data_IF_119786443928
#
_entry.id   IF_119786443928
#
_cell.length_a   1.000
_cell.length_b   1.000
_cell.length_c   1.000
_cell.angle_alpha   90.00
_cell.angle_beta   90.00
_cell.angle_gamma   90.00
#
_symmetry.space_group_name_H-M   'P 1'
#
loop_
_entity.id
_entity.type
_entity.pdbx_description
1 polymer ?
#
# COMPACT_ATOMS: atom_id res chain seq x y z
N UNK A 1 -2.25 25.88 33.76
CA UNK A 1 -2.34 24.56 34.11
C UNK A 1 -4.13 24.55 34.55
N UNK A 2 -4.52 25.24 34.03
CA UNK A 2 -6.26 25.00 34.31
C UNK A 2 -7.08 25.13 33.22
N UNK A 3 -7.05 25.10 32.05
CA UNK A 3 -7.81 24.41 30.67
C UNK A 3 -7.69 22.89 30.80
N UNK A 4 -6.64 22.06 31.27
CA UNK A 4 -6.60 20.86 31.24
C UNK A 4 -7.21 20.12 32.25
N UNK A 5 -7.96 20.66 33.36
CA UNK A 5 -9.05 19.85 34.61
C UNK A 5 -10.32 20.14 33.84
N UNK A 6 -10.78 20.79 32.88
CA UNK A 6 -12.12 21.29 32.35
C UNK A 6 -12.30 19.75 31.36
N UNK A 7 -11.00 19.51 30.81
CA UNK A 7 -10.90 18.92 29.74
C UNK A 7 -11.27 17.24 30.08
N UNK A 8 -10.47 16.93 30.92
CA UNK A 8 -10.31 15.66 32.19
C UNK A 8 -11.61 15.64 32.70
N UNK A 9 -12.48 16.62 33.28
CA UNK A 9 -13.90 16.86 33.45
C UNK A 9 -14.80 16.62 32.45
N UNK A 10 -14.95 16.96 31.17
CA UNK A 10 -15.34 16.04 30.19
C UNK A 10 -15.38 14.83 29.32
N UNK A 11 -14.10 14.43 30.00
CA UNK A 11 -13.88 13.27 29.60
C UNK A 11 -14.43 11.91 30.34
N UNK A 12 -14.74 12.50 31.50
CA UNK A 12 -15.62 11.34 33.06
C UNK A 12 -17.18 11.16 32.32
N UNK A 13 -17.51 11.93 31.73
CA UNK A 13 -18.98 12.06 31.18
C UNK A 13 -19.16 10.68 29.99
N UNK A 14 -20.25 9.85 30.24
CA UNK A 14 -20.53 8.80 29.32
C UNK A 14 -20.50 9.27 27.69
N UNK A 15 -20.47 10.57 27.58
CA UNK A 15 -20.56 10.93 25.98
C UNK A 15 -18.75 10.77 25.86
N UNK A 16 -18.02 11.72 26.61
CA UNK A 16 -16.75 11.89 26.53
C UNK A 16 -16.04 10.57 26.52
N UNK A 17 -16.53 9.92 27.43
CA UNK A 17 -15.95 8.46 27.04
C UNK A 17 -16.08 7.56 26.17
N UNK A 18 -17.33 7.31 25.63
CA UNK A 18 -17.27 7.15 24.03
C UNK A 18 -16.29 7.74 22.91
N UNK A 19 -16.37 9.60 22.75
CA UNK A 19 -15.49 9.92 22.10
C UNK A 19 -13.86 9.88 22.16
N UNK A 20 -13.57 9.49 23.78
CA UNK A 20 -12.03 9.55 23.64
C UNK A 20 -11.89 8.00 23.36
N UNK A 21 -12.52 6.81 23.28
CA UNK A 21 -12.14 5.74 22.85
C UNK A 21 -12.71 5.48 21.39
N UNK A 22 -13.33 6.29 20.93
CA UNK A 22 -12.86 6.41 19.33
C UNK A 22 -11.30 6.88 18.69
N UNK A 23 -11.24 8.19 19.11
CA UNK A 23 -10.06 8.35 18.95
C UNK A 23 -9.11 8.16 19.53
N UNK A 24 -9.00 7.56 20.19
CA UNK A 24 -7.51 6.21 20.87
C UNK A 24 -7.77 5.31 19.67
N UNK A 25 -9.07 4.41 19.54
CA UNK A 25 -9.04 3.85 18.59
C UNK A 25 -8.34 3.80 16.97
N UNK A 26 -8.72 5.24 16.70
CA UNK A 26 -8.47 5.55 15.21
C UNK A 26 -6.84 5.85 15.04
N UNK A 27 -6.28 6.32 16.52
CA UNK A 27 -5.16 6.93 16.66
C UNK A 27 -4.21 5.46 16.68
N UNK A 28 -4.94 4.71 17.43
CA UNK A 28 -3.78 3.19 17.54
C UNK A 28 -3.93 2.49 15.81
N UNK A 29 -4.67 2.40 15.41
CA UNK A 29 -5.24 1.91 13.93
C UNK A 29 -4.40 2.97 12.85
N UNK A 30 -3.94 4.14 13.43
CA UNK A 30 -3.13 4.54 12.54
C UNK A 30 -1.34 4.20 12.56
N UNK A 31 -0.88 4.10 14.13
CA UNK A 31 0.49 3.69 13.83
C UNK A 31 0.51 2.07 13.87
N UNK A 32 -0.26 1.48 12.98
CA UNK A 32 -0.39 -0.06 12.04
C UNK A 32 -0.35 0.33 11.01
N UNK A 33 -0.64 1.17 10.36
CA UNK A 33 -0.86 1.17 8.96
C UNK A 33 0.26 1.64 8.75
N UNK A 34 0.75 0.41 7.83
CA UNK A 34 1.99 0.37 7.07
C UNK A 34 2.33 1.91 6.23
N UNK A 35 3.18 2.46 6.77
CA UNK A 35 3.66 3.61 5.82
C UNK A 35 4.46 2.92 4.74
N UNK A 36 3.89 3.19 3.78
CA UNK A 36 4.03 2.68 2.18
C UNK A 36 5.54 3.90 2.10
N UNK A 37 7.19 2.98 2.41
CA UNK A 37 8.11 2.90 1.99
C UNK A 37 8.76 2.53 1.06
N UNK A 38 8.72 3.40 -0.50
CA UNK A 38 9.27 2.33 -1.45
C UNK A 38 8.58 1.18 -1.85
N UNK A 39 9.29 0.41 -2.66
CA UNK A 39 8.97 -0.43 -3.08
C UNK A 39 7.70 -2.17 -2.06
N UNK A 40 7.33 -1.14 -1.14
CA UNK A 40 6.68 -2.28 -0.33
C UNK A 40 5.07 -2.09 -0.20
N UNK A 41 5.00 -1.20 -1.02
CA UNK A 41 3.66 -0.29 -1.70
C UNK A 41 2.88 -1.00 -2.74
N UNK A 42 3.68 -1.44 -3.95
CA UNK A 42 3.42 -2.08 -5.48
C UNK A 42 2.95 -3.37 -4.87
N UNK A 43 1.52 -3.54 -5.14
CA UNK A 43 1.39 -5.34 -5.73
C UNK A 43 1.25 -5.14 -7.31
N UNK A 44 2.37 -5.76 -7.33
CA UNK A 44 2.99 -5.89 -9.17
C UNK A 44 1.96 -6.73 -9.78
N UNK A 45 0.97 -6.73 -10.33
CA UNK A 45 0.52 -7.41 -11.00
C UNK A 45 0.46 -7.53 -12.22
N UNK A 46 1.26 -8.65 -12.56
CA UNK A 46 1.51 -9.11 -14.42
C UNK A 46 0.55 -9.28 -15.06
N UNK A 47 0.32 -8.46 -16.01
CA UNK A 47 -0.67 -8.96 -17.35
C UNK A 47 -0.85 -10.47 -17.46
N UNK A 48 -1.99 -10.68 -18.22
CA UNK A 48 -2.23 -12.53 -18.50
C UNK A 48 -1.41 -12.82 -19.63
N UNK A 49 -0.20 -14.04 -19.58
CA UNK A 49 0.49 -14.07 -20.66
C UNK A 49 -0.34 -14.24 -22.01
N UNK A 50 -1.88 -14.45 -21.87
CA UNK A 50 -2.26 -14.22 -23.21
C UNK A 50 -2.75 -13.32 -23.85
N UNK A 51 -2.88 -11.56 -22.85
CA UNK A 51 -3.03 -10.86 -23.42
C UNK A 51 -1.68 -9.72 -24.03
N UNK A 52 -0.61 -10.25 -23.54
CA UNK A 52 0.36 -9.64 -24.24
C UNK A 52 1.22 -10.47 -25.51
N UNK A 53 0.97 -12.17 -25.27
CA UNK A 53 1.09 -12.55 -26.95
C UNK A 53 0.00 -12.01 -27.96
N UNK A 54 -0.96 -11.54 -27.47
CA UNK A 54 -2.00 -11.06 -28.76
C UNK A 54 -1.90 -9.68 -28.98
N UNK A 55 -1.10 -8.87 -28.37
CA UNK A 55 -1.44 -7.73 -28.45
C UNK A 55 0.82 -7.22 -29.33
N UNK A 56 0.70 -6.28 -29.81
CA UNK A 56 1.91 -5.63 -30.55
C UNK A 56 1.98 -4.44 -30.11
N UNK A 57 3.21 -4.41 -29.74
CA UNK A 57 4.03 -3.19 -28.89
C UNK A 57 4.49 -1.92 -30.06
N UNK A 58 4.62 -1.02 -30.02
CA UNK A 58 5.80 -0.03 -30.77
C UNK A 58 6.58 0.08 -29.60
N UNK A 59 7.99 -0.29 -29.86
CA UNK A 59 8.97 -0.03 -29.54
C UNK A 59 10.36 0.74 -30.52
N UNK A 60 11.01 1.45 -30.43
CA UNK A 60 11.88 2.40 -30.93
C UNK A 60 11.81 2.51 -32.04
N UNK A 61 10.11 2.50 -32.75
CA UNK A 61 9.96 2.60 -34.37
C UNK A 61 9.56 1.52 -34.89
N UNK A 62 9.33 0.32 -34.19
CA UNK A 62 9.14 -0.89 -34.90
C UNK A 62 8.23 -2.05 -34.06
N UNK A 63 7.24 -2.34 -34.40
CA UNK A 63 6.39 -3.13 -33.71
C UNK A 63 6.71 -4.44 -33.63
N UNK A 64 6.39 -4.98 -32.26
CA UNK A 64 6.97 -6.61 -32.09
C UNK A 64 5.83 -7.24 -31.31
N UNK A 65 6.03 -8.42 -31.40
CA UNK A 65 4.99 -9.03 -30.71
C UNK A 65 6.15 -10.21 -29.98
N UNK A 66 5.33 -10.43 -28.91
CA UNK A 66 6.39 -10.91 -27.41
C UNK A 66 5.79 -12.61 -27.47
N UNK A 67 6.46 -13.58 -27.07
CA UNK A 67 5.82 -14.67 -26.49
C UNK A 67 6.55 -15.31 -25.64
N UNK A 68 5.14 -15.41 -24.53
CA UNK A 68 5.88 -16.22 -23.35
C UNK A 68 6.40 -17.58 -23.28
N UNK A 69 7.57 -17.27 -23.04
CA UNK A 69 8.48 -18.69 -22.83
C UNK A 69 8.85 -19.15 -21.02
N UNK A 70 8.55 -19.92 -20.92
CA UNK A 70 8.50 -20.44 -19.44
C UNK A 70 10.59 -20.72 -19.07
N UNK A 71 10.48 -19.81 -18.53
CA UNK A 71 12.40 -19.57 -18.32
C UNK A 71 12.15 -20.15 -16.20
N UNK A 72 13.25 -21.11 -15.96
CA UNK A 72 13.49 -21.47 -14.64
C UNK A 72 13.92 -20.43 -14.21
N UNK A 73 13.36 -19.97 -12.86
CA UNK A 73 14.02 -18.58 -12.56
C UNK A 73 15.42 -18.78 -11.26
N UNK A 74 16.29 -17.50 -11.80
CA UNK A 74 17.98 -18.03 -11.61
C UNK A 74 17.53 -17.29 -10.31
N UNK A 75 18.21 -17.92 -8.87
CA UNK A 75 17.87 -17.02 -7.62
C UNK A 75 18.21 -15.96 -7.52
N UNK A 76 18.86 -15.02 -8.20
CA UNK A 76 20.45 -14.20 -7.85
C UNK A 76 19.68 -12.91 -8.41
N UNK A 77 18.49 -12.71 -8.86
CA UNK A 77 18.14 -10.97 -9.93
C UNK A 77 17.23 -10.71 -8.75
N UNK A 78 17.72 -9.92 -8.14
CA UNK A 78 16.61 -8.96 -7.45
C UNK A 78 16.44 -7.38 -8.92
N UNK A 79 15.32 -7.38 -9.21
CA UNK A 79 15.44 -6.75 -10.56
C UNK A 79 14.63 -5.69 -9.57
N UNK A 80 15.67 -4.29 -9.26
CA UNK A 80 15.33 -2.88 -8.58
C UNK A 80 14.56 -2.40 -9.78
N UNK A 81 13.54 -2.14 -9.33
CA UNK A 81 12.45 -1.46 -9.98
C UNK A 81 12.66 0.47 -9.00
N UNK A 82 13.45 0.74 -10.00
CA UNK A 82 13.46 2.72 -9.05
C UNK A 82 12.75 3.35 -9.81
#
# INVERSE_FOLDING_TARGET
MYMIQNIIKSMHTKFGQVVISIILGIGLASLFRRTCRNEDCYTFQSPKTGEVENTTYLHGGSCYKFKAETKKCESQKHVTFA
#
